data_IF_193714173441
#
_entry.id   IF_193714173441
#
_cell.length_a   1.000
_cell.length_b   1.000
_cell.length_c   1.000
_cell.angle_alpha   90.00
_cell.angle_beta   90.00
_cell.angle_gamma   90.00
#
_symmetry.space_group_name_H-M   'P 1'
#
loop_
_entity.id
_entity.type
_entity.pdbx_description
1 polymer ?
#
# COMPACT_ATOMS: atom_id res chain seq x y z
N UNK A 1 5.59 2.23 26.82
CA UNK A 1 4.10 2.12 25.90
C UNK A 1 3.42 0.30 26.19
N UNK A 2 2.40 0.11 26.39
CA UNK A 2 1.38 -1.22 26.48
C UNK A 2 2.05 -1.85 25.31
N UNK A 3 2.66 -3.28 25.69
CA UNK A 3 2.64 -4.35 24.71
C UNK A 3 1.49 -4.30 23.63
N UNK A 4 0.33 -4.53 24.29
CA UNK A 4 -0.80 -4.23 22.76
C UNK A 4 -0.66 -3.09 22.08
N UNK A 5 -0.75 -1.87 22.37
CA UNK A 5 0.07 -0.40 21.64
C UNK A 5 1.02 -1.31 20.64
N UNK A 6 2.39 -1.95 20.66
CA UNK A 6 2.89 -2.18 20.04
C UNK A 6 2.43 -3.07 19.14
N UNK A 7 2.16 -4.10 19.42
CA UNK A 7 1.43 -5.13 18.67
C UNK A 7 0.49 -4.50 17.83
N UNK A 8 -0.29 -3.42 17.66
CA UNK A 8 -1.16 -2.86 17.00
C UNK A 8 -0.44 -2.14 15.94
N UNK A 9 0.74 -1.59 16.95
CA UNK A 9 1.62 -0.47 15.42
C UNK A 9 1.87 -1.74 14.41
N UNK A 10 2.34 -3.01 15.22
CA UNK A 10 2.82 -4.02 14.02
C UNK A 10 2.11 -4.23 12.86
N UNK A 11 1.14 -4.70 13.66
CA UNK A 11 -0.32 -4.95 12.66
C UNK A 11 -0.71 -4.21 11.71
N UNK A 12 -1.07 -2.85 11.93
CA UNK A 12 -0.94 -1.38 10.72
C UNK A 12 0.20 -1.20 9.34
N UNK A 13 1.48 -1.21 10.48
CA UNK A 13 2.11 -1.31 9.55
C UNK A 13 2.38 -2.44 8.73
N UNK A 14 2.07 -4.15 8.65
CA UNK A 14 2.03 -5.01 8.16
C UNK A 14 1.36 -4.85 6.79
N UNK A 15 -0.37 -4.55 7.40
CA UNK A 15 -1.71 -4.72 6.95
C UNK A 15 -1.69 -3.80 5.93
N UNK A 16 -0.81 -2.03 6.40
CA UNK A 16 -0.82 -0.59 5.21
C UNK A 16 0.33 -1.86 3.93
N UNK A 17 1.65 -2.05 4.26
CA UNK A 17 2.31 -2.71 2.93
C UNK A 17 1.64 -3.65 2.06
N UNK A 18 1.11 -5.08 2.90
CA UNK A 18 -0.02 -6.09 2.15
C UNK A 18 -0.96 -5.04 1.52
N UNK A 19 -1.51 -4.31 1.63
CA UNK A 19 -2.68 -3.71 0.95
C UNK A 19 -2.16 -2.56 -0.28
N UNK A 20 -0.78 -1.96 0.02
CA UNK A 20 -0.37 -1.18 -1.31
C UNK A 20 0.87 -2.10 -1.97
N UNK A 21 1.09 -2.88 -1.36
CA UNK A 21 2.24 -3.51 -2.58
C UNK A 21 2.31 -5.03 -2.38
N UNK A 22 1.24 -5.52 -1.68
CA UNK A 22 1.42 -6.83 -1.79
C UNK A 22 1.90 -7.82 -0.58
N UNK A 23 2.29 -9.18 -1.28
CA UNK A 23 2.63 -10.16 0.17
C UNK A 23 4.27 -10.32 0.44
N UNK A 24 4.91 -9.54 -0.80
CA UNK A 24 6.04 -9.06 -0.48
C UNK A 24 6.66 -7.36 -0.57
N UNK A 25 6.18 -7.21 0.30
CA UNK A 25 5.61 -5.35 0.22
C UNK A 25 7.38 -4.44 0.61
N UNK A 26 8.24 -5.69 1.90
CA UNK A 26 9.01 -4.72 2.58
C UNK A 26 9.87 -3.85 2.02
N UNK A 27 10.27 -3.98 0.64
CA UNK A 27 11.22 -2.79 0.12
C UNK A 27 10.58 -1.81 -0.53
N UNK A 28 9.17 -2.04 -0.59
CA UNK A 28 8.36 -1.07 -1.39
C UNK A 28 7.99 -0.15 -0.80
N UNK A 29 7.34 -0.70 0.70
CA UNK A 29 7.35 0.02 1.83
C UNK A 29 8.02 0.90 2.32
N UNK A 30 9.45 0.53 2.60
CA UNK A 30 10.75 1.18 3.25
C UNK A 30 11.24 2.07 1.47
N UNK A 31 10.99 2.11 1.20
CA UNK A 31 10.97 3.09 -0.22
C UNK A 31 10.15 4.39 -0.10
N UNK A 32 8.77 3.32 0.52
CA UNK A 32 7.41 4.90 0.40
C UNK A 32 7.73 5.82 1.72
N UNK A 33 8.11 4.62 2.76
CA UNK A 33 8.10 5.54 3.96
C UNK A 33 9.56 6.66 3.84
N UNK A 34 10.81 6.05 3.35
CA UNK A 34 11.95 6.85 3.05
C UNK A 34 11.70 8.19 2.94
N UNK A 35 10.37 8.21 1.72
CA UNK A 35 9.85 9.87 1.21
C UNK A 35 9.36 10.87 2.34
N UNK A 36 8.93 10.33 3.17
CA UNK A 36 8.20 11.21 3.89
C UNK A 36 9.08 11.52 5.54
N UNK A 37 10.48 10.80 5.47
CA UNK A 37 11.58 11.57 7.03
C UNK A 37 12.70 11.35 6.51
N UNK A 38 13.77 11.95 6.92
CA UNK A 38 14.76 12.07 6.69
C UNK A 38 15.71 10.96 7.13
N UNK A 39 15.24 10.27 7.78
CA UNK A 39 15.67 9.02 8.42
C UNK A 39 16.03 7.58 7.56
N UNK A 40 17.09 7.24 7.64
CA UNK A 40 17.31 5.74 6.68
C UNK A 40 16.52 4.92 6.74
N UNK A 41 15.70 4.15 5.58
CA UNK A 41 14.65 3.28 6.15
C UNK A 41 15.42 2.30 4.82
N UNK A 42 15.52 1.35 5.51
CA UNK A 42 16.24 -0.14 4.86
C UNK A 42 14.79 -1.27 5.04
N UNK A 43 14.55 -2.10 3.77
CA UNK A 43 13.43 -3.42 4.19
C UNK A 43 14.12 -3.92 5.08
N UNK A 44 14.97 -3.96 5.37
CA UNK A 44 15.60 -4.60 7.55
C UNK A 44 14.98 -4.11 8.29
N UNK A 45 14.49 -2.81 8.43
CA UNK A 45 13.99 -2.33 9.09
C UNK A 45 12.50 -2.40 9.36
N UNK A 46 12.08 -2.82 8.56
CA UNK A 46 10.42 -2.74 8.26
C UNK A 46 10.31 -4.25 8.55
N UNK A 47 11.10 -5.47 8.21
CA UNK A 47 10.92 -6.65 8.57
C UNK A 47 10.97 -6.68 9.93
N UNK A 48 12.22 -6.06 10.62
CA UNK A 48 12.39 -5.89 11.79
C UNK A 48 11.26 -5.32 13.14
N UNK A 49 10.66 -4.22 12.05
CA UNK A 49 9.61 -3.73 12.98
C UNK A 49 8.61 -4.17 13.56
N UNK A 50 7.93 -5.17 11.96
CA UNK A 50 7.07 -5.98 11.53
C UNK A 50 6.68 -7.21 12.51
N UNK A 51 8.05 -8.16 12.37
CA UNK A 51 7.90 -9.66 12.55
C UNK A 51 9.35 -9.46 13.58
N UNK A 52 10.46 -8.49 13.85
CA UNK A 52 11.04 -8.74 14.83
C UNK A 52 11.01 -8.17 16.12
N UNK A 53 12.35 -8.12 16.97
CA UNK A 53 12.10 -7.53 18.31
C UNK A 53 11.92 -6.26 18.31
N UNK A 54 12.44 -5.66 17.53
CA UNK A 54 12.49 -3.78 17.23
C UNK A 54 11.38 -3.65 17.80
N UNK A 55 11.46 -1.96 18.28
CA UNK A 55 10.41 -1.05 18.49
C UNK A 55 10.46 -0.70 17.32
N UNK A 56 9.47 -0.12 16.94
CA UNK A 56 9.00 1.10 15.79
C UNK A 56 9.32 2.37 16.36
N UNK A 57 10.15 3.14 15.69
CA UNK A 57 10.30 4.40 16.02
C UNK A 57 8.78 5.39 15.63
N UNK A 58 8.90 6.19 16.84
CA UNK A 58 7.62 7.08 16.62
C UNK A 58 6.87 7.71 15.33
N UNK A 59 8.49 8.63 14.45
CA UNK A 59 8.14 9.00 13.51
C UNK A 59 7.99 8.17 12.31
N UNK A 60 7.50 6.76 12.64
CA UNK A 60 7.11 5.74 11.60
C UNK A 60 5.81 6.16 11.43
N UNK A 61 4.91 6.41 12.55
CA UNK A 61 3.11 6.35 12.37
C UNK A 61 3.45 7.90 11.69
N UNK A 62 3.72 8.72 11.51
CA UNK A 62 3.43 9.85 10.63
C UNK A 62 3.95 9.96 8.84
N UNK A 63 5.18 9.12 9.00
CA UNK A 63 5.18 8.57 8.04
C UNK A 63 4.62 7.92 7.03
N UNK A 64 4.20 6.59 8.47
CA UNK A 64 3.40 5.57 7.79
C UNK A 64 1.79 5.87 7.70
N UNK A 65 1.39 7.45 7.85
CA UNK A 65 -0.12 7.42 7.68
C UNK A 65 -0.12 8.79 6.51
N UNK A 66 0.98 9.13 6.51
CA UNK A 66 1.49 10.01 4.63
C UNK A 66 1.18 8.79 3.49
N UNK A 67 2.02 7.72 3.72
CA UNK A 67 2.01 6.56 2.71
C UNK A 67 0.47 6.18 2.18
N UNK A 68 -0.33 6.18 3.44
CA UNK A 68 -1.68 5.72 3.64
C UNK A 68 -2.50 6.42 2.56
N UNK A 69 -2.29 7.62 3.13
CA UNK A 69 -2.75 9.24 2.30
C UNK A 69 -2.48 8.85 0.39
N UNK A 70 -1.22 8.70 0.25
CA UNK A 70 -0.93 8.60 -1.51
C UNK A 70 -1.26 7.51 -1.97
N UNK A 71 -1.27 6.26 -1.38
CA UNK A 71 -1.80 5.14 -1.52
C UNK A 71 -3.48 4.63 -1.44
N UNK A 72 -3.89 5.62 -0.70
CA UNK A 72 -5.67 5.49 -1.31
C UNK A 72 -5.86 6.61 -2.45
N UNK A 73 -5.22 7.68 -3.01
CA UNK A 73 -5.29 8.57 -4.51
C UNK A 73 -4.80 7.37 -5.13
N UNK A 74 -3.72 6.78 -5.53
CA UNK A 74 -3.16 5.96 -5.96
C UNK A 74 -4.04 4.35 -6.47
N UNK A 75 -4.52 3.79 -5.56
CA UNK A 75 -5.34 2.77 -5.26
C UNK A 75 -7.10 3.39 -6.44
N UNK A 76 -7.03 4.43 -6.00
CA UNK A 76 -8.55 5.28 -6.80
C UNK A 76 -8.30 5.23 -8.15
N UNK A 77 -7.07 6.13 -8.49
CA UNK A 77 -6.62 6.08 -9.77
C UNK A 77 -6.19 4.98 -10.42
N UNK A 78 -6.08 3.82 -10.09
CA UNK A 78 -5.69 2.87 -11.03
C UNK A 78 -6.73 2.14 -11.17
N UNK A 79 -7.80 1.96 -10.03
CA UNK A 79 -9.10 1.46 -10.30
C UNK A 79 -10.22 2.12 -10.80
N UNK A 80 -9.73 3.35 -11.15
CA UNK A 80 -10.59 4.32 -12.34
C UNK A 80 -9.81 3.70 -14.04
N UNK A 81 -8.75 3.70 -13.77
CA UNK A 81 -8.37 3.53 -15.19
C UNK A 81 -8.41 1.97 -15.30
N UNK A 82 -8.34 1.00 -14.68
CA UNK A 82 -9.24 -0.70 -14.84
C UNK A 82 -10.41 -0.22 -14.98
N UNK A 83 -11.39 0.41 -14.12
CA UNK A 83 -12.67 0.53 -15.09
C UNK A 83 -12.94 0.92 -16.60
N UNK A 84 -12.00 2.05 -16.87
CA UNK A 84 -12.43 2.65 -18.40
C UNK A 84 -11.24 1.33 -19.30
N UNK A 85 -10.63 0.88 -18.94
CA UNK A 85 -9.71 -0.11 -19.65
C UNK A 85 -11.04 -0.96 -19.81
N UNK A 86 -11.54 -1.57 -18.88
CA UNK A 86 -12.83 -2.78 -18.77
C UNK A 86 -13.93 -2.34 -19.84
N UNK A 87 -14.49 -1.34 -19.03
CA UNK A 87 -15.43 -0.78 -19.99
C UNK A 87 -15.16 -0.59 -21.41
N UNK A 88 -14.41 0.21 -21.72
CA UNK A 88 -14.05 0.77 -23.07
C UNK A 88 -13.52 -0.64 -23.91
N UNK A 89 -13.32 -1.62 -23.37
CA UNK A 89 -12.86 -2.96 -24.49
C UNK A 89 -14.16 -3.34 -24.64
N UNK A 90 -14.51 -3.88 -23.23
CA UNK A 90 -15.96 -5.05 -23.17
C UNK A 90 -16.83 -3.66 -24.38
N UNK A 91 -16.70 -2.38 -23.99
CA UNK A 91 -18.26 -1.82 -24.91
C UNK A 91 -18.12 -2.26 -26.63
N UNK A 92 -16.59 -1.77 -26.87
CA UNK A 92 -16.41 -2.56 -28.21
C UNK A 92 -16.36 -3.30 -28.74
N UNK A 93 -15.80 -4.51 -28.01
CA UNK A 93 -16.42 -5.90 -28.68
C UNK A 93 -17.85 -5.76 -28.76
N UNK A 94 -18.78 -5.79 -27.57
CA UNK A 94 -20.31 -5.88 -27.44
C UNK A 94 -20.89 -4.70 -28.86
N UNK A 95 -20.38 -3.88 -29.31
CA UNK A 95 -21.14 -3.06 -30.57
C UNK A 95 -20.44 -3.81 -31.92
N UNK A 96 -19.07 -4.70 -32.04
CA UNK A 96 -18.75 -5.35 -32.84
C UNK A 96 -20.00 -6.44 -33.28
N UNK A 97 -20.53 -6.95 -32.27
CA UNK A 97 -21.76 -7.82 -32.60
C UNK A 97 -22.54 -8.00 -33.34
N UNK A 98 -23.28 -8.62 -34.37
CA UNK A 98 -24.12 -8.24 -34.57
C UNK A 98 -25.54 -8.20 -34.38
N UNK A 99 -26.11 -7.00 -34.30
CA UNK A 99 -27.50 -6.79 -33.72
C UNK A 99 -28.63 -7.91 -34.32
N UNK A 100 -29.21 -8.60 -33.31
CA UNK A 100 -30.15 -9.62 -34.04
C UNK A 100 -31.67 -8.54 -34.22
N UNK A 101 -31.92 -9.15 -35.62
CA UNK A 101 -33.26 -8.48 -36.05
C UNK A 101 -34.41 -8.12 -35.47
#
# INVERSE_FOLDING_TARGET
MSEYRMQVRRDVLSALGRMLYGPRYATSLAEALARHTTNKVAPSHVVMWVKGPRSIPEWVDDAALRVAEEGLVELHDRTRGIRILLTGYWQRDRDSLPQPD
#
